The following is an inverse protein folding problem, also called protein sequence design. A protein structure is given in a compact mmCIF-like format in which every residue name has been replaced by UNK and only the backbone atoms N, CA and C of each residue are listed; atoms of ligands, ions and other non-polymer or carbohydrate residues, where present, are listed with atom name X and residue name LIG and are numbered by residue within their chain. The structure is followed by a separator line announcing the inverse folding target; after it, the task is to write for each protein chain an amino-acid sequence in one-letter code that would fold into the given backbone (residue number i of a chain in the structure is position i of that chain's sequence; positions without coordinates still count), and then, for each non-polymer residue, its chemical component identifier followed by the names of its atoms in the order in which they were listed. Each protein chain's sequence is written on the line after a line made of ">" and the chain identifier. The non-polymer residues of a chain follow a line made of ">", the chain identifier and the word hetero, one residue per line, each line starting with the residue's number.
data_IF_865797330638
#
_entry.id   IF_865797330638
#
_cell.length_a   1.000
_cell.length_b   1.000
_cell.length_c   1.000
_cell.angle_alpha   90.00
_cell.angle_beta   90.00
_cell.angle_gamma   90.00
#
_symmetry.space_group_name_H-M   'P 1'
#
loop_
_entity.id
_entity.type
_entity.pdbx_description
1 polymer ?
#
# COMPACT_ATOMS: atom_id res chain seq x y z
N UNK A 1 75.07 -18.86 -4.78
CA UNK A 1 74.17 -19.89 -4.29
C UNK A 1 73.00 -20.57 -5.29
N UNK A 2 73.29 -21.11 -6.28
CA UNK A 2 73.14 -22.85 -5.69
C UNK A 2 71.53 -22.94 -5.57
N UNK A 3 71.08 -23.68 -6.31
CA UNK A 3 70.42 -24.93 -6.88
C UNK A 3 68.78 -24.84 -6.54
N UNK A 4 67.84 -25.71 -6.84
CA UNK A 4 67.64 -26.75 -7.63
C UNK A 4 65.94 -26.66 -8.05
N UNK A 5 65.66 -26.93 -9.51
CA UNK A 5 65.15 -28.02 -10.17
C UNK A 5 65.11 -29.63 -9.10
N UNK A 6 63.96 -30.26 -9.39
CA UNK A 6 63.16 -30.67 -10.44
C UNK A 6 62.17 -31.75 -9.97
N UNK A 7 61.10 -32.07 -10.78
CA UNK A 7 59.57 -33.38 -10.04
C UNK A 7 60.09 -34.31 -10.43
N UNK A 8 59.08 -35.20 -9.90
CA UNK A 8 58.29 -36.53 -10.30
C UNK A 8 57.21 -36.79 -9.06
N UNK A 9 55.93 -37.43 -9.28
CA UNK A 9 55.63 -39.16 -10.05
C UNK A 9 54.78 -39.41 -8.94
N UNK A 10 53.30 -39.48 -9.29
CA UNK A 10 52.89 -41.04 -9.51
C UNK A 10 52.85 -41.78 -8.45
N UNK A 11 51.78 -42.52 -7.52
CA UNK A 11 51.11 -43.74 -7.34
C UNK A 11 49.45 -43.54 -7.30
N UNK A 12 49.11 -44.40 -8.28
CA UNK A 12 47.74 -44.69 -8.47
C UNK A 12 47.10 -45.84 -7.98
N UNK A 13 45.90 -46.25 -7.43
CA UNK A 13 44.76 -47.33 -7.23
C UNK A 13 44.75 -47.78 -5.66
N UNK A 14 43.48 -47.68 -5.18
CA UNK A 14 42.65 -48.69 -5.47
C UNK A 14 41.31 -48.51 -4.92
N UNK A 15 39.95 -48.23 -5.16
CA UNK A 15 38.67 -48.67 -5.16
C UNK A 15 37.65 -48.14 -4.15
N UNK A 16 36.91 -47.08 -4.47
CA UNK A 16 35.04 -47.49 -4.16
C UNK A 16 34.50 -48.04 -3.54
N UNK A 17 33.64 -47.72 -2.53
CA UNK A 17 31.87 -47.32 -3.35
C UNK A 17 31.31 -46.14 -2.48
N UNK A 18 30.53 -44.93 -3.39
CA UNK A 18 29.37 -44.48 -2.69
C UNK A 18 29.13 -43.56 -2.23
N UNK A 19 28.35 -42.63 -2.81
CA UNK A 19 27.75 -41.68 -2.42
C UNK A 19 27.54 -40.33 -3.68
N UNK A 20 25.83 -40.58 -3.27
CA UNK A 20 25.04 -39.94 -4.48
C UNK A 20 25.58 -38.73 -4.80
N UNK A 21 25.52 -38.30 -6.16
CA UNK A 21 25.54 -36.83 -6.87
C UNK A 21 24.18 -36.30 -6.23
N UNK A 22 24.63 -34.88 -5.14
CA UNK A 22 23.24 -34.04 -5.16
C UNK A 22 23.12 -33.18 -5.71
N UNK A 23 22.14 -32.90 -6.65
CA UNK A 23 21.58 -32.48 -7.57
C UNK A 23 21.41 -31.21 -7.32
N UNK A 24 22.29 -30.18 -7.92
CA UNK A 24 22.50 -28.58 -7.00
C UNK A 24 21.57 -27.61 -7.78
N UNK A 25 20.11 -28.54 -8.25
CA UNK A 25 19.20 -27.49 -8.82
C UNK A 25 17.96 -27.58 -7.94
N UNK A 26 18.01 -27.99 -6.64
CA UNK A 26 16.94 -28.39 -5.31
C UNK A 26 17.55 -27.09 -4.48
N UNK A 27 18.85 -26.47 -4.24
CA UNK A 27 18.62 -25.59 -3.36
C UNK A 27 18.29 -23.68 -3.83
N UNK A 28 18.26 -23.53 -5.08
CA UNK A 28 18.53 -22.53 -5.74
C UNK A 28 16.51 -21.71 -5.46
N UNK A 29 15.35 -22.84 -5.49
CA UNK A 29 14.33 -22.98 -5.62
C UNK A 29 13.55 -21.98 -4.17
N UNK A 30 14.26 -22.20 -3.24
CA UNK A 30 13.60 -22.04 -1.87
C UNK A 30 13.85 -20.34 -1.35
N UNK A 31 14.18 -19.45 -2.27
CA UNK A 31 14.47 -17.73 -2.45
C UNK A 31 13.19 -16.91 -2.56
N UNK A 32 12.38 -17.58 -3.33
CA UNK A 32 11.47 -16.43 -3.86
C UNK A 32 10.33 -16.71 -2.70
N UNK A 33 9.89 -17.03 -1.87
CA UNK A 33 8.58 -16.87 -0.88
C UNK A 33 9.41 -16.57 0.37
N UNK A 34 10.61 -15.88 0.02
CA UNK A 34 11.20 -15.19 1.54
C UNK A 34 11.19 -13.28 1.26
N UNK A 35 10.04 -12.45 1.57
CA UNK A 35 10.43 -11.36 1.77
C UNK A 35 9.25 -10.59 2.19
N UNK A 36 7.76 -11.11 2.81
CA UNK A 36 6.83 -10.64 3.72
C UNK A 36 5.78 -11.73 3.59
N UNK A 37 6.34 -12.88 4.64
CA UNK A 37 5.71 -13.63 5.81
C UNK A 37 6.07 -12.55 6.96
N UNK A 38 4.86 -12.08 7.76
CA UNK A 38 4.64 -11.95 8.96
C UNK A 38 5.30 -12.89 9.74
N UNK A 39 7.09 -13.22 9.45
CA UNK A 39 7.46 -14.16 10.40
C UNK A 39 7.93 -13.68 11.90
N UNK A 40 7.17 -14.61 12.96
CA UNK A 40 8.14 -14.37 14.61
C UNK A 40 9.42 -14.19 14.34
N UNK A 41 10.32 -13.02 14.68
CA UNK A 41 11.75 -13.36 14.75
C UNK A 41 12.24 -14.72 15.75
N UNK A 42 12.19 -15.50 15.56
CA UNK A 42 13.17 -16.73 15.95
C UNK A 42 13.93 -16.23 17.08
N UNK A 43 13.26 -16.46 18.36
CA UNK A 43 13.56 -16.45 19.67
C UNK A 43 14.12 -17.74 20.12
N UNK A 44 15.67 -17.74 19.48
CA UNK A 44 16.89 -18.62 19.81
C UNK A 44 17.13 -18.52 21.18
N UNK A 45 16.16 -19.52 21.91
CA UNK A 45 16.97 -20.12 23.52
C UNK A 45 17.84 -20.88 23.34
N UNK A 46 19.14 -20.56 23.17
CA UNK A 46 20.01 -21.04 23.36
C UNK A 46 20.02 -21.83 24.67
N UNK A 47 19.20 -22.52 24.59
CA UNK A 47 20.09 -23.77 26.20
C UNK A 47 21.11 -24.23 25.86
N UNK A 48 22.57 -23.19 26.39
CA UNK A 48 23.55 -24.23 26.94
C UNK A 48 23.38 -25.61 27.30
N UNK A 49 23.73 -26.28 26.90
CA UNK A 49 23.33 -27.66 27.23
C UNK A 49 24.75 -28.32 28.20
N UNK A 50 24.98 -28.39 29.41
CA UNK A 50 25.75 -28.42 30.08
C UNK A 50 25.30 -29.74 30.23
N UNK A 51 26.28 -31.34 30.65
CA UNK A 51 26.50 -32.52 30.47
C UNK A 51 25.47 -32.97 31.50
N UNK A 52 24.95 -34.77 31.53
CA UNK A 52 24.87 -35.35 31.94
C UNK A 52 23.64 -35.73 33.10
N UNK A 53 22.21 -36.38 31.97
CA UNK A 53 22.50 -38.05 32.65
C UNK A 53 20.93 -38.13 31.97
N UNK A 54 20.96 -39.76 32.08
CA UNK A 54 20.17 -40.68 31.14
C UNK A 54 18.31 -40.45 31.03
N UNK A 55 17.63 -40.05 30.05
CA UNK A 55 16.22 -40.87 30.46
C UNK A 55 15.83 -40.94 28.73
N UNK A 56 14.47 -41.86 28.39
CA UNK A 56 14.03 -41.89 27.53
C UNK A 56 13.90 -40.90 26.17
N UNK A 57 13.86 -41.39 25.16
CA UNK A 57 13.55 -40.59 23.77
C UNK A 57 11.83 -40.56 24.07
N UNK A 58 11.29 -39.29 24.44
CA UNK A 58 10.15 -38.93 24.48
C UNK A 58 10.13 -37.55 23.45
N UNK A 59 10.78 -37.84 21.74
CA UNK A 59 10.48 -37.20 20.83
C UNK A 59 8.94 -36.74 20.37
N UNK A 60 7.88 -36.41 21.30
CA UNK A 60 6.45 -35.45 20.56
C UNK A 60 7.35 -34.16 21.04
N UNK A 61 7.30 -33.34 20.51
CA UNK A 61 7.88 -32.02 21.04
C UNK A 61 6.39 -31.51 20.67
N UNK A 62 5.98 -30.80 21.51
CA UNK A 62 4.40 -30.10 21.60
C UNK A 62 4.66 -29.19 21.14
N UNK A 63 3.06 -29.35 19.90
CA UNK A 63 3.39 -28.23 18.62
C UNK A 63 2.74 -27.06 20.06
N UNK A 64 3.66 -25.54 19.25
CA UNK A 64 3.65 -24.54 19.97
C UNK A 64 3.03 -23.56 18.75
N UNK A 65 2.17 -22.65 19.15
CA UNK A 65 1.39 -21.66 18.22
C UNK A 65 2.97 -21.44 16.72
N UNK A 66 4.05 -20.88 17.60
CA UNK A 66 4.78 -20.88 16.45
C UNK A 66 5.44 -21.49 15.54
N UNK A 67 5.36 -22.84 16.34
CA UNK A 67 5.79 -24.12 15.04
C UNK A 67 5.11 -24.01 14.45
N UNK A 68 3.07 -24.07 14.50
CA UNK A 68 2.21 -24.21 13.75
C UNK A 68 1.99 -23.18 12.78
N UNK A 69 1.98 -21.77 13.31
CA UNK A 69 2.17 -20.37 11.82
C UNK A 69 3.39 -20.89 10.89
N UNK A 70 4.90 -21.03 11.63
CA UNK A 70 5.87 -21.61 10.55
C UNK A 70 5.78 -23.10 9.87
N UNK A 71 5.15 -23.78 9.91
CA UNK A 71 4.90 -25.01 9.10
C UNK A 71 3.60 -24.56 7.85
N UNK A 72 2.60 -24.05 8.79
CA UNK A 72 1.62 -23.13 7.60
C UNK A 72 2.06 -22.52 6.45
N UNK A 73 2.96 -21.23 7.26
CA UNK A 73 3.85 -20.58 6.30
C UNK A 73 4.56 -21.47 5.21
N UNK A 74 5.66 -22.78 5.55
CA UNK A 74 5.91 -23.69 4.84
C UNK A 74 4.81 -24.68 3.64
N UNK A 75 3.62 -24.63 4.51
CA UNK A 75 2.74 -25.58 3.59
C UNK A 75 2.10 -24.58 2.23
N UNK A 76 1.70 -23.26 2.87
CA UNK A 76 1.57 -22.00 1.92
C UNK A 76 2.41 -22.04 0.57
N UNK A 77 3.50 -22.09 1.08
CA UNK A 77 4.45 -21.51 -0.27
C UNK A 77 4.47 -22.69 -0.74
N UNK A 78 4.04 -23.70 -1.00
CA UNK A 78 3.82 -25.62 -1.75
C UNK A 78 3.03 -24.90 -2.00
N UNK A 79 1.62 -24.65 -2.45
CA UNK A 79 0.36 -24.40 -2.75
C UNK A 79 -0.69 -25.25 -1.94
N UNK A 80 -0.29 -25.67 -1.01
CA UNK A 80 -0.98 -26.52 0.27
C UNK A 80 -1.92 -25.83 1.38
N UNK A 81 -2.76 -25.07 0.24
CA UNK A 81 -3.52 -23.63 1.38
C UNK A 81 -4.30 -24.23 2.05
N UNK A 82 -5.40 -25.53 1.86
CA UNK A 82 -6.11 -26.01 3.41
C UNK A 82 -5.22 -26.51 4.35
N UNK A 83 -4.04 -27.28 4.54
CA UNK A 83 -3.59 -27.50 5.24
C UNK A 83 -2.90 -26.61 5.89
N UNK A 84 -2.31 -25.67 5.17
CA UNK A 84 -1.86 -24.23 6.03
C UNK A 84 -3.00 -23.48 6.79
N UNK A 85 -4.14 -23.58 5.77
CA UNK A 85 -4.65 -23.15 6.70
C UNK A 85 -4.94 -23.31 8.43
N UNK A 86 -5.45 -25.01 8.31
CA UNK A 86 -4.93 -25.63 9.30
C UNK A 86 -4.06 -25.53 9.96
N UNK A 87 -3.16 -25.04 9.68
CA UNK A 87 -2.31 -24.93 11.08
C UNK A 87 -2.23 -23.47 11.53
N UNK A 88 -2.70 -22.58 10.51
CA UNK A 88 -2.78 -20.94 11.22
C UNK A 88 -4.30 -20.97 12.41
N UNK A 89 -5.21 -21.78 12.23
CA UNK A 89 -5.98 -22.36 13.07
C UNK A 89 -5.54 -22.45 14.16
N UNK A 90 -4.79 -23.99 14.28
CA UNK A 90 -4.46 -24.50 15.10
C UNK A 90 -3.41 -23.50 15.93
N UNK A 91 -2.80 -22.33 15.18
CA UNK A 91 -1.63 -21.79 16.22
C UNK A 91 -2.17 -20.72 16.68
N UNK A 92 -4.03 -20.39 16.32
CA UNK A 92 -5.12 -19.77 16.98
C UNK A 92 -5.25 -20.13 18.38
N UNK A 93 -5.30 -21.41 18.15
CA UNK A 93 -5.89 -22.27 19.46
C UNK A 93 -4.60 -22.69 21.14
N UNK A 94 -3.29 -22.57 20.24
CA UNK A 94 -2.27 -23.10 21.38
C UNK A 94 -1.49 -21.99 22.15
N UNK A 95 -2.39 -21.03 22.99
CA UNK A 95 -2.06 -20.20 23.73
C UNK A 95 -0.85 -18.98 22.97
N UNK A 96 -1.16 -18.21 21.70
CA UNK A 96 -0.19 -17.40 20.91
C UNK A 96 -0.26 -15.93 21.45
N UNK A 97 0.51 -15.68 21.78
CA UNK A 97 1.21 -14.27 21.79
C UNK A 97 0.90 -13.34 21.36
N UNK A 98 0.64 -12.04 21.44
CA UNK A 98 0.22 -10.80 20.41
C UNK A 98 0.31 -11.21 18.90
N UNK A 99 2.14 -11.41 19.38
CA UNK A 99 2.94 -11.07 17.57
C UNK A 99 2.61 -12.69 16.55
N UNK A 100 2.39 -13.77 17.40
CA UNK A 100 1.68 -14.70 16.76
C UNK A 100 0.53 -14.93 16.49
N UNK A 101 -0.37 -14.44 16.96
CA UNK A 101 -1.98 -13.95 16.46
C UNK A 101 -1.51 -12.91 15.59
N UNK A 102 -1.19 -12.01 15.67
CA UNK A 102 -1.40 -11.42 13.99
C UNK A 102 -0.96 -12.33 13.39
N UNK A 103 0.55 -13.14 13.33
CA UNK A 103 0.97 -13.55 12.01
C UNK A 103 -0.35 -14.59 11.69
N UNK A 104 -0.77 -15.41 12.49
CA UNK A 104 -1.89 -16.51 12.55
C UNK A 104 -2.77 -15.68 11.92
N UNK A 105 -3.26 -14.79 11.75
CA UNK A 105 -4.52 -14.24 11.24
C UNK A 105 -4.25 -13.47 10.10
N UNK A 106 -3.05 -12.68 9.88
CA UNK A 106 -2.73 -11.82 8.43
C UNK A 106 -2.56 -13.33 7.72
N UNK A 107 -1.93 -14.46 7.66
CA UNK A 107 -1.49 -15.80 7.13
C UNK A 107 -2.73 -16.49 6.98
N UNK A 108 -3.92 -16.60 7.65
CA UNK A 108 -4.85 -17.34 7.63
C UNK A 108 -5.99 -15.97 6.37
N UNK A 109 -6.12 -14.89 6.60
CA UNK A 109 -6.43 -14.11 6.01
C UNK A 109 -5.76 -14.01 4.03
N UNK A 110 -4.33 -14.60 4.30
CA UNK A 110 -3.59 -14.98 2.83
C UNK A 110 -4.28 -16.36 2.68
N UNK A 111 -4.69 -17.04 3.12
CA UNK A 111 -4.87 -18.31 2.56
C UNK A 111 -6.58 -18.22 1.85
N UNK A 112 -7.20 -17.17 2.87
CA UNK A 112 -8.93 -17.10 2.60
C UNK A 112 -8.94 -16.63 1.16
N UNK A 113 -7.92 -15.39 1.15
CA UNK A 113 -7.78 -14.01 -0.08
C UNK A 113 -7.03 -15.09 -1.22
N UNK A 114 -6.60 -16.19 -1.23
CA UNK A 114 -6.16 -17.02 -2.36
C UNK A 114 -6.91 -18.38 -2.77
N UNK A 115 -7.62 -18.35 -1.88
CA UNK A 115 -9.55 -19.47 -1.87
C UNK A 115 -10.40 -18.79 -2.96
N UNK A 116 -10.18 -17.19 -2.92
CA UNK A 116 -11.47 -16.40 -3.27
C UNK A 116 -12.62 -16.18 -1.97
N UNK A 117 -12.32 -16.57 -0.95
CA UNK A 117 -13.19 -16.25 0.34
C UNK A 117 -13.11 -15.22 0.97
N UNK A 118 -13.49 -14.05 -0.04
CA UNK A 118 -13.04 -12.72 0.47
C UNK A 118 -13.80 -12.14 1.82
N UNK A 119 -14.93 -12.48 2.47
CA UNK A 119 -15.82 -12.26 3.41
C UNK A 119 -14.65 -12.72 5.18
N UNK A 120 -14.11 -13.82 4.51
CA UNK A 120 -12.90 -14.75 6.14
C UNK A 120 -12.09 -14.09 5.77
N UNK A 121 -11.47 -13.38 4.52
CA UNK A 121 -9.94 -12.79 4.27
C UNK A 121 -9.97 -11.51 4.94
N UNK A 122 -11.17 -10.95 4.85
CA UNK A 122 -11.79 -9.49 5.15
C UNK A 122 -11.74 -9.20 6.97
N UNK A 123 -12.69 -10.48 7.52
CA UNK A 123 -12.50 -10.80 8.98
C UNK A 123 -11.21 -11.03 9.81
N UNK A 124 -10.74 -12.01 9.03
CA UNK A 124 -9.42 -12.31 9.37
C UNK A 124 -8.34 -11.00 9.11
N UNK A 125 -8.54 -10.10 9.09
CA UNK A 125 -7.44 -8.55 8.63
C UNK A 125 -8.56 -7.38 9.50
N UNK A 126 -9.35 -7.67 9.75
CA UNK A 126 -10.56 -6.35 11.15
C UNK A 126 -9.74 -6.75 12.19
N UNK A 127 -9.90 -7.86 12.62
CA UNK A 127 -9.06 -8.68 13.59
C UNK A 127 -7.75 -8.19 13.42
N UNK A 128 -6.76 -8.20 12.74
CA UNK A 128 -5.28 -8.05 12.80
C UNK A 128 -5.19 -6.65 12.70
N UNK A 129 -5.77 -5.90 12.02
CA UNK A 129 -5.77 -4.41 12.22
C UNK A 129 -5.94 -3.42 13.45
N UNK A 130 -7.38 -4.05 14.10
CA UNK A 130 -8.16 -3.99 15.08
C UNK A 130 -7.18 -4.01 16.33
N UNK A 131 -6.73 -5.35 16.97
CA UNK A 131 -7.11 -5.92 18.18
C UNK A 131 -5.03 -6.14 17.73
N UNK A 132 -4.50 -5.97 16.57
CA UNK A 132 -2.71 -5.87 16.89
C UNK A 132 -2.09 -5.39 16.08
N UNK A 133 -3.00 -3.92 15.88
CA UNK A 133 -1.99 -2.85 15.18
C UNK A 133 -1.38 -3.19 14.24
N UNK A 134 -1.81 -3.96 13.52
CA UNK A 134 -1.19 -4.54 11.59
C UNK A 134 -1.48 -3.08 11.11
N UNK A 135 -0.09 -3.02 10.01
CA UNK A 135 -0.49 -1.68 9.60
C UNK A 135 -1.14 -2.24 8.20
N UNK A 136 -1.80 -1.25 7.68
CA UNK A 136 -2.47 -1.69 6.46
C UNK A 136 -2.08 -1.22 4.88
N UNK A 137 -0.62 -0.37 5.24
CA UNK A 137 0.36 -0.33 4.38
C UNK A 137 0.62 -2.09 4.06
N UNK A 138 0.22 -3.14 4.81
CA UNK A 138 1.50 -3.99 4.57
C UNK A 138 0.05 -4.92 3.51
N UNK A 139 -1.16 -5.01 4.02
CA UNK A 139 -2.13 -5.50 3.41
C UNK A 139 -2.26 -4.88 1.76
N UNK A 140 -1.80 -4.02 1.20
CA UNK A 140 -1.62 -2.90 0.67
C UNK A 140 -0.65 -3.23 -0.53
N UNK A 141 0.86 -3.90 0.11
CA UNK A 141 1.30 -4.33 -0.55
C UNK A 141 1.82 -5.72 -0.78
N UNK A 142 0.84 -6.83 -0.50
CA UNK A 142 1.41 -7.98 -0.31
C UNK A 142 0.70 -8.64 -1.39
N UNK A 143 1.52 -9.42 -2.28
CA UNK A 143 1.09 -9.85 -3.51
C UNK A 143 0.17 -11.12 -3.55
N UNK A 144 -0.18 -11.36 -1.87
CA UNK A 144 -0.89 -12.71 -2.11
C UNK A 144 -2.11 -12.54 -2.02
N UNK A 145 -2.54 -10.32 -1.33
CA UNK A 145 -4.06 -10.46 -1.41
C UNK A 145 -4.07 -9.40 -2.26
N UNK A 146 -3.37 -9.38 -3.69
CA UNK A 146 -3.69 -8.70 -5.08
C UNK A 146 -5.09 -9.27 -5.27
N UNK A 147 -5.45 -10.68 -5.76
CA UNK A 147 -6.92 -11.22 -5.52
C UNK A 147 -8.05 -10.93 -5.19
N UNK A 148 -7.60 -10.36 -3.88
CA UNK A 148 -8.50 -9.85 -2.43
C UNK A 148 -8.82 -8.06 -2.98
N UNK A 149 -7.76 -7.46 -3.26
CA UNK A 149 -7.59 -5.67 -3.42
C UNK A 149 -8.61 -5.37 -4.36
N UNK A 150 -9.03 -6.97 -5.59
CA UNK A 150 -10.26 -6.71 -6.71
C UNK A 150 -11.07 -6.68 -5.75
N UNK A 151 -11.97 -7.49 -4.49
CA UNK A 151 -13.08 -7.85 -4.16
C UNK A 151 -13.52 -7.02 -3.54
N UNK A 152 -15.27 -6.68 -3.71
CA UNK A 152 -16.01 -5.72 -2.94
C UNK A 152 -15.79 -5.64 -1.20
N UNK A 153 -15.50 -6.65 -0.82
CA UNK A 153 -15.45 -6.91 0.58
C UNK A 153 -13.51 -6.08 0.98
N UNK A 154 -12.49 -6.40 0.10
CA UNK A 154 -11.79 -4.88 0.09
C UNK A 154 -11.90 -3.34 0.35
N UNK A 155 -12.80 -3.27 -0.78
CA UNK A 155 -13.13 -1.84 -0.11
C UNK A 155 -13.88 -1.37 0.57
N UNK A 156 -14.66 -2.36 1.25
CA UNK A 156 -15.70 -2.12 2.55
C UNK A 156 -14.48 -2.05 3.60
N UNK A 157 -13.48 -2.82 3.93
CA UNK A 157 -12.12 -3.04 4.62
C UNK A 157 -11.26 -1.46 4.66
N UNK A 158 -11.48 -1.34 3.47
CA UNK A 158 -10.20 -0.27 3.03
C UNK A 158 -11.28 1.04 3.74
N UNK A 159 -12.61 0.98 3.70
CA UNK A 159 -13.69 2.54 3.91
C UNK A 159 -13.34 2.37 5.26
N UNK A 160 -13.63 1.14 5.77
CA UNK A 160 -13.53 0.99 7.47
C UNK A 160 -12.50 1.32 8.11
N UNK A 161 -11.03 1.13 7.45
CA UNK A 161 -9.85 1.69 8.03
C UNK A 161 -9.80 2.84 7.84
N UNK A 162 -10.33 3.40 6.83
CA UNK A 162 -10.28 5.00 6.33
C UNK A 162 -10.90 6.24 7.71
N UNK A 163 -12.17 5.09 7.61
CA UNK A 163 -13.18 5.96 8.53
C UNK A 163 -12.75 6.28 10.01
N UNK A 164 -11.93 4.64 10.48
CA UNK A 164 -11.31 4.92 11.66
C UNK A 164 -12.00 5.22 12.58
N UNK A 165 -12.58 3.31 13.44
CA UNK A 165 -13.54 3.62 14.64
C UNK A 165 -12.84 2.11 15.60
N UNK A 166 -13.82 1.67 16.31
CA UNK A 166 -12.90 0.95 17.27
C UNK A 166 -13.17 -0.36 16.31
N UNK A 167 -13.78 -0.70 14.84
CA UNK A 167 -13.60 -2.08 14.35
C UNK A 167 -12.18 -2.04 13.92
N UNK A 168 -11.63 -1.48 13.48
CA UNK A 168 -10.49 -1.09 12.47
C UNK A 168 -9.23 -1.15 13.34
N UNK A 169 -9.36 -0.07 14.33
CA UNK A 169 -8.09 0.26 14.57
C UNK A 169 -7.53 1.78 14.02
N UNK A 170 -6.80 2.85 14.76
CA UNK A 170 -6.45 3.98 14.07
C UNK A 170 -5.28 4.21 13.58
N UNK A 171 -5.05 3.05 12.86
CA UNK A 171 -3.34 2.96 12.33
C UNK A 171 -3.66 3.70 10.87
N UNK A 172 -4.63 3.18 9.99
CA UNK A 172 -4.85 3.54 8.64
C UNK A 172 -4.75 5.04 8.59
N UNK A 173 -6.29 5.63 9.22
CA UNK A 173 -7.03 6.98 9.27
C UNK A 173 -5.36 7.93 9.88
N UNK A 174 -4.84 7.63 10.95
CA UNK A 174 -3.50 8.42 11.75
C UNK A 174 -2.54 8.79 10.32
N UNK A 175 -2.13 7.81 9.69
CA UNK A 175 -1.19 7.96 8.70
C UNK A 175 -1.82 8.91 7.63
N UNK A 176 -2.84 8.43 6.92
CA UNK A 176 -3.84 9.17 6.28
C UNK A 176 -3.91 10.98 6.67
N UNK A 177 -3.88 11.01 7.60
CA UNK A 177 -3.95 12.14 8.39
C UNK A 177 -2.74 12.80 8.59
N UNK A 178 -1.78 12.18 9.09
CA UNK A 178 -0.13 12.77 8.97
C UNK A 178 0.10 13.46 7.46
N UNK A 179 -0.02 12.46 6.55
CA UNK A 179 -0.47 13.03 4.82
C UNK A 179 -1.02 14.40 4.74
N UNK A 180 -2.15 14.22 5.04
CA UNK A 180 -3.05 15.23 4.87
C UNK A 180 -2.86 16.75 5.77
N UNK A 181 -1.86 16.61 6.63
CA UNK A 181 -1.46 18.00 7.74
C UNK A 181 -0.20 18.23 6.96
N UNK A 182 0.70 17.38 6.41
CA UNK A 182 1.35 17.95 5.86
C UNK A 182 0.88 19.01 4.14
N UNK A 183 -0.12 18.68 3.67
CA UNK A 183 -0.64 19.03 2.90
C UNK A 183 -1.52 20.58 3.35
N UNK A 184 -2.29 20.43 4.18
CA UNK A 184 -2.54 21.70 4.47
C UNK A 184 -2.58 22.07 5.99
N UNK A 185 -1.63 22.02 6.79
CA UNK A 185 -1.19 22.51 8.32
C UNK A 185 -1.64 23.22 8.84
N UNK A 186 -1.93 22.82 10.27
CA UNK A 186 -2.40 23.05 11.34
C UNK A 186 -3.91 23.17 11.48
N UNK A 187 -4.56 22.30 10.40
CA UNK A 187 -5.78 21.90 10.36
C UNK A 187 -5.87 21.57 12.00
N UNK A 188 -5.62 20.37 12.38
CA UNK A 188 -5.92 20.18 13.74
C UNK A 188 -6.02 21.54 14.95
N UNK A 189 -5.11 22.34 14.46
CA UNK A 189 -5.28 23.91 14.91
C UNK A 189 -6.38 24.01 14.88
N UNK A 190 -6.70 24.72 13.64
CA UNK A 190 -7.71 25.48 13.54
C UNK A 190 -9.51 25.18 13.82
N UNK A 191 -9.74 23.74 13.87
CA UNK A 191 -10.56 23.08 14.47
C UNK A 191 -10.84 22.86 15.93
N UNK A 192 -9.74 22.91 16.80
CA UNK A 192 -9.78 23.22 18.07
C UNK A 192 -10.07 24.44 18.47
N UNK A 193 -9.39 25.45 17.50
CA UNK A 193 -10.10 26.89 17.90
C UNK A 193 -11.32 26.87 17.47
N UNK A 194 -11.86 26.68 16.68
CA UNK A 194 -13.44 26.68 16.31
C UNK A 194 -14.27 26.20 17.19
N UNK A 195 -13.93 24.29 17.82
CA UNK A 195 -14.61 24.12 19.11
C UNK A 195 -14.82 24.77 19.91
N UNK A 196 -13.49 25.58 20.62
CA UNK A 196 -13.32 26.27 21.77
C UNK A 196 -13.94 27.40 21.82
N UNK A 197 -13.88 27.92 20.92
CA UNK A 197 -14.89 29.66 20.41
C UNK A 197 -16.57 29.13 20.83
N UNK A 198 -16.59 28.01 19.49
CA UNK A 198 -18.10 27.47 19.71
C UNK A 198 -18.53 27.16 21.25
N UNK A 199 -17.51 26.39 22.25
CA UNK A 199 -17.85 26.50 23.93
C UNK A 199 -17.58 28.07 24.60
N UNK A 200 -16.86 28.72 24.42
CA UNK A 200 -16.81 29.97 25.20
C UNK A 200 -18.13 30.76 24.73
N UNK A 201 -18.52 30.80 23.33
CA UNK A 201 -19.51 31.94 22.99
C UNK A 201 -20.88 31.32 23.47
N UNK A 202 -21.11 29.91 23.81
CA UNK A 202 -22.13 28.89 24.41
C UNK A 202 -22.53 29.86 25.71
N UNK A 203 -20.92 29.16 26.23
CA UNK A 203 -20.87 29.76 28.15
C UNK A 203 -21.17 31.29 27.98
N UNK A 204 -21.02 32.47 27.44
CA UNK A 204 -21.03 33.58 27.16
C UNK A 204 -22.41 33.75 27.23
N UNK A 205 -23.35 33.13 25.92
CA UNK A 205 -24.62 33.13 25.57
C UNK A 205 -25.80 32.71 26.87
N UNK A 206 -25.04 31.59 27.61
CA UNK A 206 -25.64 30.89 28.88
C UNK A 206 -25.82 31.52 29.70
N UNK A 207 -24.80 33.03 29.98
CA UNK A 207 -25.24 34.11 31.01
C UNK A 207 -26.11 34.67 30.60
N UNK A 208 -25.63 35.27 29.21
CA UNK A 208 -26.43 36.09 28.17
C UNK A 208 -27.72 36.39 28.28
N UNK A 209 -28.66 35.23 28.01
CA UNK A 209 -29.83 34.87 28.11
C UNK A 209 -30.66 35.11 29.50
N UNK A 210 -30.24 34.76 30.48
CA UNK A 210 -31.44 35.62 31.68
C UNK A 210 -31.05 37.00 31.59
N UNK A 211 -29.98 37.52 31.82
CA UNK A 211 -29.79 38.95 31.41
C UNK A 211 -30.53 40.06 30.74
N UNK A 212 -30.81 39.09 29.38
CA UNK A 212 -31.72 39.57 28.35
C UNK A 212 -32.81 39.88 29.38
N UNK A 213 -33.60 38.29 29.26
CA UNK A 213 -35.03 38.08 30.09
C UNK A 213 -34.96 39.22 31.13
N UNK A 214 -33.88 39.79 32.54
CA UNK A 214 -34.23 40.34 32.99
C UNK A 214 -34.36 41.97 32.56
N UNK A 215 -33.01 42.45 31.42
CA UNK A 215 -33.33 43.36 30.58
C UNK A 215 -34.53 43.61 30.24
N UNK A 216 -34.96 43.19 29.72
CA UNK A 216 -36.83 42.77 28.94
C UNK A 216 -37.73 43.24 29.81
N UNK A 217 -37.80 42.62 30.86
CA UNK A 217 -38.75 42.36 32.61
C UNK A 217 -38.63 44.16 32.98
N UNK A 218 -37.14 44.61 32.78
CA UNK A 218 -36.89 46.09 33.30
C UNK A 218 -36.96 45.64 34.83
N UNK A 219 -37.00 46.82 35.48
CA UNK A 219 -36.95 47.15 36.93
C UNK A 219 -35.41 48.07 37.54
N UNK A 220 -35.63 47.92 38.96
CA UNK A 220 -34.24 48.60 39.56
C UNK A 220 -32.83 47.74 39.71
N UNK A 221 -31.91 48.40 39.12
CA UNK A 221 -30.73 47.63 38.50
C UNK A 221 -30.96 46.61 37.35
N UNK A 222 -32.22 46.80 36.83
CA UNK A 222 -31.87 46.04 35.45
C UNK A 222 -30.79 46.91 34.19
N UNK A 223 -29.97 45.51 33.43
CA UNK A 223 -29.12 45.55 32.48
C UNK A 223 -29.11 46.28 31.52
N UNK A 224 -28.45 47.08 30.52
CA UNK A 224 -28.87 48.04 29.41
C UNK A 224 -29.66 46.99 28.27
N UNK A 225 -30.73 47.21 27.47
CA UNK A 225 -31.05 46.41 26.66
C UNK A 225 -30.42 46.15 25.23
N UNK A 226 -29.83 47.38 25.03
CA UNK A 226 -28.89 47.05 23.43
C UNK A 226 -27.82 46.76 23.20
N UNK A 227 -27.49 46.58 24.95
CA UNK A 227 -25.82 46.47 24.91
C UNK A 227 -25.68 44.80 25.34
N UNK A 228 -26.95 44.22 25.92
CA UNK A 228 -27.34 43.06 26.50
C UNK A 228 -27.73 42.06 25.32
N UNK A 229 -28.27 42.88 24.32
CA UNK A 229 -28.93 42.16 22.78
C UNK A 229 -27.52 41.96 21.93
N UNK A 230 -26.99 42.94 22.05
CA UNK A 230 -25.83 43.19 20.89
C UNK A 230 -24.81 41.83 20.87
N UNK A 231 -24.51 41.93 22.45
CA UNK A 231 -23.72 40.47 22.93
C UNK A 231 -24.26 39.28 22.86
N UNK A 232 -25.37 39.21 23.27
CA UNK A 232 -25.98 38.11 22.64
C UNK A 232 -26.02 37.79 20.90
N UNK A 233 -26.12 38.59 20.45
CA UNK A 233 -26.16 38.35 18.88
C UNK A 233 -24.36 37.65 18.34
N UNK A 234 -23.89 38.97 18.80
CA UNK A 234 -22.73 38.89 19.00
C UNK A 234 -22.43 37.32 19.06
N UNK A 235 -22.80 36.33 20.11
CA UNK A 235 -22.33 34.95 20.74
C UNK A 235 -23.34 34.08 19.89
N UNK A 236 -24.20 34.43 19.18
CA UNK A 236 -24.87 33.32 18.67
C UNK A 236 -24.25 33.35 16.89
N UNK A 237 -24.27 34.68 16.44
CA UNK A 237 -23.36 34.72 15.25
C UNK A 237 -22.08 34.42 15.50
N UNK A 238 -21.49 34.05 16.41
CA UNK A 238 -19.87 33.87 16.43
C UNK A 238 -20.34 32.19 15.98
N UNK A 239 -21.29 31.61 17.09
CA UNK A 239 -21.59 30.05 17.06
C UNK A 239 -22.17 29.43 16.18
N UNK A 240 -22.47 30.42 15.38
CA UNK A 240 -22.97 30.12 13.38
C UNK A 240 -21.91 29.87 12.75
N UNK A 241 -21.30 30.83 12.73
CA UNK A 241 -19.99 30.87 12.00
C UNK A 241 -18.98 29.64 12.23
N UNK A 242 -18.56 29.28 13.53
CA UNK A 242 -17.25 28.74 13.86
C UNK A 242 -17.96 27.03 13.57
N UNK A 243 -19.50 27.14 13.76
CA UNK A 243 -19.90 25.57 13.55
C UNK A 243 -19.93 25.70 11.63
N UNK A 244 -20.33 26.19 11.09
CA UNK A 244 -20.13 26.57 9.69
C UNK A 244 -18.44 26.25 9.14
N UNK A 245 -17.83 26.78 10.11
CA UNK A 245 -16.17 26.73 9.68
C UNK A 245 -15.79 25.50 9.66
N UNK A 246 -16.06 24.62 10.94
CA UNK A 246 -16.13 23.11 11.33
C UNK A 246 -16.32 22.35 10.35
N UNK A 247 -17.70 22.68 10.15
CA UNK A 247 -18.57 21.61 9.12
C UNK A 247 -17.67 22.00 7.78
N UNK A 248 -17.25 22.77 7.23
CA UNK A 248 -16.74 23.19 5.92
C UNK A 248 -15.11 22.55 5.80
N UNK A 249 -14.64 22.66 6.87
CA UNK A 249 -12.86 21.83 7.40
C UNK A 249 -12.75 20.20 7.16
N UNK A 250 -14.10 19.93 7.89
CA UNK A 250 -14.14 18.48 8.06
C UNK A 250 -15.05 17.70 6.23
N UNK A 251 -15.74 18.52 5.67
CA UNK A 251 -15.89 18.32 4.47
C UNK A 251 -14.79 18.39 3.61
N UNK A 252 -14.01 19.27 3.50
CA UNK A 252 -12.44 19.76 3.13
C UNK A 252 -11.79 18.85 3.45
N UNK A 253 -11.25 18.26 5.09
CA UNK A 253 -10.44 17.04 5.40
C UNK A 253 -10.82 15.69 4.63
N UNK A 254 -12.33 15.21 4.63
CA UNK A 254 -12.72 13.92 4.13
C UNK A 254 -12.68 14.23 2.34
N UNK A 255 -12.66 15.27 1.83
CA UNK A 255 -12.06 15.34 0.57
C UNK A 255 -10.74 14.89 -0.11
N UNK A 256 -9.99 15.53 0.85
CA UNK A 256 -8.10 15.16 0.72
C UNK A 256 -8.09 13.77 1.22
N UNK A 257 -8.85 13.83 2.27
CA UNK A 257 -8.26 12.48 2.50
C UNK A 257 -8.67 11.09 1.21
N UNK A 258 -10.09 11.34 0.77
CA UNK A 258 -10.25 10.39 -0.04
C UNK A 258 -9.14 10.25 -1.37
N UNK A 259 -8.63 11.68 -1.92
CA UNK A 259 -7.96 11.82 -2.96
C UNK A 259 -6.67 11.16 -2.49
N UNK A 260 -5.94 11.22 -1.26
CA UNK A 260 -4.97 10.56 -0.14
C UNK A 260 -5.07 9.29 -0.42
N UNK A 261 -6.04 8.85 -0.19
CA UNK A 261 -6.05 6.87 -0.05
C UNK A 261 -6.20 6.94 -1.28
N UNK A 262 -6.77 7.49 -2.77
CA UNK A 262 -7.01 6.73 -4.11
C UNK A 262 -5.48 7.12 -4.58
N UNK A 263 -4.34 8.10 -4.25
CA UNK A 263 -3.17 8.55 -4.99
C UNK A 263 -2.53 6.88 -4.11
N UNK A 264 -2.08 6.98 -3.16
CA UNK A 264 -1.79 5.84 -2.46
C UNK A 264 -2.27 4.50 -3.24
N UNK A 265 -3.04 4.28 -3.16
CA UNK A 265 -3.62 2.39 -3.89
C UNK A 265 -3.03 2.81 -5.37
N UNK A 266 -3.19 3.81 -6.05
CA UNK A 266 -2.80 4.02 -7.17
C UNK A 266 -0.98 3.85 -7.46
N UNK A 267 -0.38 4.19 -6.56
CA UNK A 267 0.83 4.36 -6.38
C UNK A 267 1.66 2.85 -6.51
N UNK A 268 0.50 2.03 -5.62
CA UNK A 268 1.23 0.49 -5.34
C UNK A 268 0.04 -0.50 -6.36
N UNK A 269 -0.08 0.06 -7.63
CA UNK A 269 -0.69 -0.84 -8.42
C UNK A 269 0.88 -1.74 -9.11
N UNK A 270 1.01 -2.84 -9.24
CA UNK A 270 1.91 -2.96 -10.09
C UNK A 270 1.99 -3.22 -11.75
N UNK A 271 3.10 -3.15 -12.35
CA UNK A 271 3.60 -2.69 -13.58
C UNK A 271 4.84 -3.65 -14.04
N UNK A 272 4.55 -4.30 -14.76
CA UNK A 272 5.69 -5.15 -16.11
C UNK A 272 6.15 -4.54 -16.60
N UNK A 273 7.56 -4.02 -16.45
CA UNK A 273 8.13 -3.38 -17.44
C UNK A 273 9.10 -4.17 -18.66
N UNK A 274 9.30 -3.90 -19.76
CA UNK A 274 9.92 -4.62 -20.95
C UNK A 274 10.32 -5.49 -20.54
N UNK A 275 11.59 -5.63 -19.14
CA UNK A 275 12.15 -6.44 -19.17
C UNK A 275 11.70 -7.86 -17.74
N UNK A 276 10.57 -7.93 -18.31
CA UNK A 276 9.73 -8.97 -17.64
C UNK A 276 9.63 -8.73 -15.72
N UNK A 277 10.43 -7.33 -15.75
CA UNK A 277 10.46 -7.18 -14.17
C UNK A 277 8.80 -6.29 -13.44
N UNK A 278 8.86 -6.87 -12.17
CA UNK A 278 7.70 -6.46 -11.70
C UNK A 278 8.01 -4.99 -10.45
N UNK A 279 7.42 -3.72 -10.98
CA UNK A 279 7.61 -2.66 -9.98
C UNK A 279 6.16 -2.19 -9.85
N UNK A 280 6.06 -1.50 -8.62
CA UNK A 280 5.27 -1.02 -8.02
C UNK A 280 5.44 0.34 -8.93
N UNK A 281 3.73 1.28 -9.06
CA UNK A 281 4.22 2.77 -10.05
C UNK A 281 4.93 3.63 -8.56
N UNK A 282 5.11 3.60 -7.68
CA UNK A 282 5.74 4.33 -6.76
C UNK A 282 7.32 4.32 -6.90
N UNK A 283 8.14 3.16 -7.36
CA UNK A 283 9.09 3.25 -7.49
C UNK A 283 9.61 3.75 -9.00
N UNK A 284 8.98 3.91 -9.80
CA UNK A 284 8.86 4.86 -11.00
C UNK A 284 9.25 6.43 -10.86
N UNK A 285 8.67 6.88 -9.73
CA UNK A 285 8.83 8.00 -8.97
C UNK A 285 10.79 8.65 -9.44
N UNK A 286 10.81 10.16 -10.13
CA UNK A 286 12.02 10.41 -10.07
C UNK A 286 12.67 9.84 -11.76
N UNK A 287 12.16 8.59 -12.09
CA UNK A 287 12.60 8.02 -13.33
C UNK A 287 11.56 7.86 -14.41
N UNK A 288 10.30 8.14 -14.34
CA UNK A 288 9.65 7.82 -15.71
C UNK A 288 8.22 9.13 -15.20
N UNK A 289 7.35 9.52 -15.86
CA UNK A 289 6.34 9.58 -15.93
C UNK A 289 5.38 9.25 -17.15
N UNK A 290 4.24 8.14 -15.87
CA UNK A 290 3.55 7.36 -16.37
C UNK A 290 2.27 7.97 -17.13
N UNK A 291 1.70 7.71 -18.35
CA UNK A 291 1.09 8.34 -18.92
C UNK A 291 -0.23 7.06 -19.40
N UNK A 292 -1.11 6.70 -18.25
CA UNK A 292 -2.01 5.78 -18.34
C UNK A 292 -3.37 6.17 -19.56
N UNK A 293 -3.10 5.01 -20.51
CA UNK A 293 -4.22 5.03 -21.38
C UNK A 293 -5.38 3.80 -21.01
N UNK A 294 -6.45 4.18 -20.66
CA UNK A 294 -7.29 2.98 -20.47
C UNK A 294 -8.72 3.45 -21.24
N UNK A 295 -9.31 2.18 -21.74
CA UNK A 295 -10.29 2.21 -22.50
C UNK A 295 -10.36 1.21 -23.63
N UNK A 296 -11.49 1.35 -24.42
CA UNK A 296 -11.50 -0.05 -25.30
C UNK A 296 -10.25 -0.40 -26.19
N UNK A 297 -10.18 -1.42 -26.10
CA UNK A 297 -8.71 -1.92 -27.21
C UNK A 297 -8.70 -1.12 -28.19
N UNK A 298 -9.37 -0.72 -28.93
CA UNK A 298 -9.16 0.20 -30.66
C UNK A 298 -8.75 1.57 -29.97
N UNK A 299 -9.82 2.11 -29.02
CA UNK A 299 -8.82 3.70 -28.56
C UNK A 299 -7.88 3.60 -27.91
N UNK A 300 -6.98 2.37 -26.98
CA UNK A 300 -5.84 2.70 -26.38
C UNK A 300 -4.74 2.75 -27.79
N UNK A 301 -5.39 1.56 -29.12
CA UNK A 301 -4.09 1.17 -29.82
C UNK A 301 -4.36 2.22 -31.09
N UNK A 302 -5.16 3.17 -30.80
CA UNK A 302 -5.28 4.41 -31.99
C UNK A 302 -4.58 5.31 -31.26
N UNK A 303 -4.39 5.25 -29.52
CA UNK A 303 -3.63 6.48 -28.93
C UNK A 303 -2.81 6.20 -29.33
N UNK A 304 -1.53 4.97 -28.97
CA UNK A 304 -0.58 4.83 -29.05
C UNK A 304 -0.06 4.38 -30.81
N UNK A 305 -0.88 4.39 -31.81
CA UNK A 305 -0.22 4.86 -32.84
C UNK A 305 -0.02 6.22 -33.07
N UNK A 306 -0.83 6.83 -32.56
CA UNK A 306 -0.24 8.62 -32.71
C UNK A 306 0.79 9.17 -31.98
N UNK A 307 0.57 8.28 -30.67
CA UNK A 307 1.99 8.61 -29.72
C UNK A 307 3.37 8.14 -30.90
N UNK A 308 3.93 7.28 -31.76
CA UNK A 308 4.85 7.47 -32.43
C UNK A 308 5.42 8.26 -32.94
N UNK A 309 4.75 9.29 -33.64
CA UNK A 309 4.67 10.22 -34.47
C UNK A 309 5.88 11.41 -33.40
N UNK A 310 5.74 11.47 -32.05
CA UNK A 310 6.48 12.12 -31.36
C UNK A 310 6.59 11.01 -30.32
N UNK A 311 7.37 9.92 -30.65
CA UNK A 311 8.55 9.16 -29.60
C UNK A 311 9.47 9.56 -29.01
N UNK A 312 10.41 10.48 -29.58
CA UNK A 312 11.75 11.08 -29.49
C UNK A 312 11.29 12.18 -28.17
N UNK A 313 10.45 12.94 -28.68
CA UNK A 313 10.18 13.93 -27.89
C UNK A 313 9.22 13.60 -26.28
N UNK A 314 8.75 12.51 -26.49
CA UNK A 314 8.13 12.01 -25.07
C UNK A 314 9.14 11.25 -24.42
N UNK A 315 10.08 10.26 -25.28
CA UNK A 315 11.06 9.75 -24.39
C UNK A 315 12.07 10.82 -23.65
N UNK A 316 12.35 12.11 -24.33
CA UNK A 316 12.99 13.34 -23.63
C UNK A 316 12.10 13.55 -22.22
N UNK A 317 11.52 12.99 -22.17
CA UNK A 317 10.41 14.05 -21.23
C UNK A 317 10.14 12.98 -20.20
N UNK A 318 10.66 11.49 -20.62
CA UNK A 318 10.57 10.69 -19.68
C UNK A 318 9.09 9.60 -19.62
N UNK A 319 8.54 10.07 -20.91
CA UNK A 319 7.44 9.49 -21.00
C UNK A 319 7.47 7.69 -20.54
N UNK A 320 6.54 7.56 -19.71
CA UNK A 320 6.19 6.01 -20.05
C UNK A 320 4.52 5.38 -19.95
N UNK A 321 4.11 4.45 -21.44
CA UNK A 321 2.72 4.38 -21.72
C UNK A 321 2.48 3.64 -21.03
N UNK A 322 1.40 3.37 -20.16
CA UNK A 322 0.53 2.27 -19.54
C UNK A 322 -0.70 2.12 -20.26
N UNK A 323 -1.01 0.92 -21.17
CA UNK A 323 -2.46 0.82 -22.12
C UNK A 323 -3.01 -0.13 -20.93
N UNK A 324 -4.20 0.47 -20.48
CA UNK A 324 -5.10 -0.33 -19.72
C UNK A 324 -6.64 -0.76 -20.37
N UNK A 325 -6.83 -1.67 -20.98
CA UNK A 325 -7.32 -2.61 -22.07
C UNK A 325 -8.82 -2.78 -21.27
N UNK A 326 -9.77 -1.94 -21.26
CA UNK A 326 -11.21 -2.99 -20.37
C UNK A 326 -11.16 -3.89 -21.18
N UNK A 327 -11.93 -5.22 -21.03
CA UNK A 327 -12.21 -6.47 -21.41
C UNK A 327 -13.93 -6.43 -21.10
N UNK A 328 -14.74 -5.77 -22.33
CA UNK A 328 -16.03 -6.41 -22.71
C UNK A 328 -16.49 -7.12 -22.14
N UNK A 329 -15.24 -8.65 -22.19
CA UNK A 329 -16.28 -9.78 -21.79
C UNK A 329 -16.36 -10.47 -20.52
N UNK A 330 -16.84 -9.42 -19.29
CA UNK A 330 -16.17 -10.00 -17.89
C UNK A 330 -17.29 -9.66 -17.32
N UNK A 331 -18.72 -9.19 -17.59
CA UNK A 331 -19.98 -9.56 -17.19
C UNK A 331 -20.15 -11.10 -16.60
N UNK A 332 -19.75 -11.72 -17.16
CA UNK A 332 -20.19 -13.52 -17.47
C UNK A 332 -19.04 -14.31 -17.12
N UNK A 333 -18.40 -14.09 -15.83
CA UNK A 333 -17.25 -15.45 -15.67
C UNK A 333 -16.45 -15.17 -14.25
N UNK A 334 -17.29 -15.63 -13.28
CA UNK A 334 -16.70 -16.25 -11.61
C UNK A 334 -16.58 -17.49 -12.30
N UNK A 335 -15.22 -17.89 -11.99
CA UNK A 335 -14.61 -18.94 -12.09
C UNK A 335 -13.52 -19.40 -12.87
N UNK A 336 -12.28 -19.13 -12.15
CA UNK A 336 -11.00 -20.64 -12.03
C UNK A 336 -10.38 -20.91 -13.72
N UNK A 337 -8.85 -20.07 -13.23
CA UNK A 337 -7.77 -20.91 -13.06
C UNK A 337 -6.63 -20.12 -12.94
N UNK A 338 -5.47 -20.88 -12.65
CA UNK A 338 -4.40 -20.23 -12.10
C UNK A 338 -3.31 -19.72 -12.73
N UNK A 339 -2.31 -18.65 -12.23
CA UNK A 339 -1.35 -18.71 -13.27
C UNK A 339 -0.04 -18.89 -12.40
N UNK A 340 0.66 -19.59 -12.80
CA UNK A 340 2.09 -20.08 -12.80
C UNK A 340 2.81 -19.48 -13.15
N UNK A 341 3.39 -18.17 -12.57
CA UNK A 341 5.54 -18.48 -13.09
C UNK A 341 5.82 -18.30 -14.05
N UNK A 342 6.73 -17.24 -14.49
CA UNK A 342 7.58 -17.04 -15.00
C UNK A 342 8.97 -16.22 -14.39
N UNK A 343 9.99 -16.56 -14.68
CA UNK A 343 10.85 -16.42 -13.63
C UNK A 343 12.47 -15.14 -13.80
N UNK A 344 12.71 -14.88 -12.24
CA UNK A 344 14.15 -14.69 -11.66
C UNK A 344 15.26 -13.68 -12.63
N UNK A 345 15.91 -12.63 -12.14
CA UNK A 345 17.30 -12.34 -11.78
C UNK A 345 16.96 -11.31 -10.71
N UNK A 346 17.85 -11.54 -10.05
CA UNK A 346 18.30 -11.39 -8.49
C UNK A 346 18.94 -9.98 -8.27
N UNK A 347 18.94 -9.52 -7.52
CA UNK A 347 19.64 -8.57 -6.20
C UNK A 347 19.68 -9.01 -4.69
N UNK A 348 20.41 -9.10 -4.01
CA UNK A 348 20.63 -9.33 -2.33
C UNK A 348 19.84 -8.61 -1.28
N UNK A 349 19.56 -8.99 -0.44
CA UNK A 349 19.36 -8.27 1.15
C UNK A 349 20.51 -7.44 1.74
N UNK A 350 20.54 -6.64 2.64
CA UNK A 350 21.02 -6.15 4.07
C UNK A 350 19.89 -6.68 4.78
N UNK A 351 20.94 -6.67 6.43
CA UNK A 351 20.42 -6.90 7.60
C UNK A 351 20.75 -5.53 8.18
N UNK A 352 20.07 -5.25 9.46
CA UNK A 352 19.92 -4.38 10.30
C UNK A 352 21.03 -3.31 10.27
N UNK A 353 21.71 -2.41 10.08
CA UNK A 353 22.91 -1.48 10.18
C UNK A 353 22.74 -0.33 8.98
N UNK A 354 22.44 0.39 9.86
CA UNK A 354 23.22 1.92 9.75
C UNK A 354 22.09 2.90 7.88
N UNK A 355 21.20 3.74 8.40
CA UNK A 355 20.76 4.50 7.68
C UNK A 355 21.64 5.52 6.18
N UNK A 356 22.49 5.13 6.18
CA UNK A 356 23.58 5.80 5.35
C UNK A 356 23.24 4.93 3.33
N UNK A 357 23.13 3.47 4.03
CA UNK A 357 23.48 2.16 2.55
C UNK A 357 22.17 2.26 2.18
N UNK A 358 21.05 3.07 2.74
CA UNK A 358 19.70 2.54 1.80
C UNK A 358 19.73 4.16 1.18
N UNK A 359 20.74 5.07 1.17
CA UNK A 359 20.41 5.97 0.19
C UNK A 359 21.32 5.21 -1.40
N UNK A 360 22.63 4.66 -0.74
CA UNK A 360 23.12 3.92 -2.11
C UNK A 360 22.26 3.29 -2.51
N UNK A 361 21.97 2.10 -1.74
CA UNK A 361 21.06 1.45 -2.89
C UNK A 361 20.00 2.07 -3.94
N UNK A 362 19.37 2.51 -3.14
CA UNK A 362 18.30 3.14 -3.87
C UNK A 362 18.30 4.06 -4.62
N UNK A 363 19.72 4.43 -4.88
CA UNK A 363 20.30 5.25 -5.70
C UNK A 363 20.89 4.36 -6.99
N UNK A 364 21.42 3.25 -6.77
CA UNK A 364 21.71 2.10 -7.67
C UNK A 364 20.66 1.11 -8.00
N UNK A 365 19.57 0.67 -7.41
CA UNK A 365 18.55 0.35 -7.69
C UNK A 365 17.36 1.37 -8.59
N UNK A 366 17.23 2.36 -8.23
CA UNK A 366 16.86 3.56 -9.46
C UNK A 366 17.77 3.93 -10.78
N UNK A 367 18.63 3.93 -10.57
CA UNK A 367 19.74 3.60 -12.09
C UNK A 367 19.50 3.02 -12.79
N UNK A 368 19.31 1.35 -12.15
CA UNK A 368 18.81 0.13 -13.20
C UNK A 368 17.63 0.52 -13.29
N UNK A 369 16.79 0.49 -12.73
CA UNK A 369 15.25 0.71 -13.26
C UNK A 369 15.37 2.14 -14.17
N UNK A 370 16.14 2.92 -14.21
CA UNK A 370 16.19 3.74 -15.36
C UNK A 370 16.77 3.44 -16.80
N UNK A 371 17.55 2.34 -16.76
CA UNK A 371 18.59 1.75 -17.05
C UNK A 371 17.58 0.87 -17.82
N UNK A 372 16.39 0.35 -17.27
CA UNK A 372 15.02 -0.52 -17.90
C UNK A 372 13.80 0.22 -18.41
N UNK A 373 13.66 1.15 -17.72
CA UNK A 373 12.30 1.50 -18.26
C UNK A 373 12.60 2.05 -20.26
N UNK A 374 11.66 1.42 -20.62
CA UNK A 374 11.16 1.57 -21.74
C UNK A 374 9.86 2.44 -22.27
N UNK A 375 10.05 2.34 -23.55
CA UNK A 375 8.41 3.62 -23.77
C UNK A 375 7.19 3.13 -23.39
N UNK A 376 7.07 1.75 -23.05
CA UNK A 376 5.73 0.77 -22.49
C UNK A 376 6.25 -0.13 -21.97
N UNK A 377 4.96 0.11 -20.57
CA UNK A 377 4.69 -0.61 -19.47
C UNK A 377 3.49 -1.79 -19.74
N UNK A 378 3.57 -3.31 -18.93
CA UNK A 378 2.47 -3.75 -19.51
C UNK A 378 1.45 -3.73 -17.94
N UNK A 379 0.34 -3.89 -17.73
CA UNK A 379 -0.66 -4.10 -16.21
C UNK A 379 -0.43 -5.16 -16.06
N UNK A 380 -0.10 -5.64 -14.85
CA UNK A 380 -0.16 -6.89 -14.33
C UNK A 380 -1.30 -7.59 -13.31
N UNK A 381 -1.82 -6.69 -12.70
CA UNK A 381 -3.46 -6.91 -12.10
C UNK A 381 -4.33 -6.16 -12.94
N UNK A 382 -4.78 -6.40 -13.89
CA UNK A 382 -6.05 -6.25 -14.57
C UNK A 382 -7.28 -5.47 -14.34
N UNK A 383 -7.99 -6.13 -13.12
CA UNK A 383 -9.13 -6.00 -11.90
C UNK A 383 -8.04 -4.82 -10.97
N UNK A 384 -7.10 -4.71 -10.59
CA UNK A 384 -6.91 -4.05 -10.36
C UNK A 384 -6.92 -2.21 -10.43
N UNK A 385 -6.31 -2.52 -11.49
CA UNK A 385 -6.00 -1.07 -12.47
C UNK A 385 -7.56 -0.55 -12.81
N UNK A 386 -8.26 -1.62 -13.53
CA UNK A 386 -9.38 -1.33 -14.05
C UNK A 386 -10.31 -0.53 -12.88
N UNK A 387 -10.67 -1.31 -11.96
CA UNK A 387 -11.11 -1.09 -10.09
C UNK A 387 -10.97 0.50 -9.96
N UNK A 388 -9.22 0.26 -9.73
CA UNK A 388 -9.20 2.09 -9.66
C UNK A 388 -9.53 3.21 -10.66
N UNK A 389 -9.25 2.86 -11.44
CA UNK A 389 -9.64 3.87 -12.96
C UNK A 389 -10.90 4.31 -12.89
N UNK A 390 -12.26 2.73 -12.77
CA UNK A 390 -13.27 3.23 -12.24
C UNK A 390 -13.94 3.98 -11.03
N UNK A 391 -13.34 3.72 -10.01
CA UNK A 391 -13.15 4.72 -9.01
C UNK A 391 -13.16 5.77 -8.97
N UNK A 392 -11.98 6.01 -9.61
CA UNK A 392 -11.41 7.72 -10.21
C UNK A 392 -12.38 8.37 -11.35
N UNK A 393 -13.01 7.30 -12.30
CA UNK A 393 -13.73 7.82 -13.29
C UNK A 393 -15.09 8.40 -12.20
N UNK A 394 -16.02 7.57 -11.40
CA UNK A 394 -16.81 8.01 -10.69
C UNK A 394 -16.87 9.22 -9.54
N UNK A 395 -15.50 9.48 -9.41
CA UNK A 395 -15.22 10.88 -7.99
C UNK A 395 -15.42 11.69 -9.47
N UNK A 396 -14.92 11.57 -10.78
CA UNK A 396 -14.89 12.98 -11.69
C UNK A 396 -16.43 12.81 -11.99
N UNK A 397 -16.98 11.95 -11.79
CA UNK A 397 -18.74 12.11 -12.79
C UNK A 397 -18.29 11.83 -13.93
N UNK A 398 -17.42 10.68 -14.54
CA UNK A 398 -17.14 9.98 -15.83
C UNK A 398 -17.53 9.08 -15.91
N UNK A 399 -18.38 9.05 -16.52
CA UNK A 399 -19.30 7.05 -16.63
C UNK A 399 -18.25 6.10 -16.26
N UNK A 400 -18.19 5.01 -15.96
CA UNK A 400 -17.45 3.73 -15.51
C UNK A 400 -16.98 2.66 -16.81
N UNK A 401 -15.91 2.83 -17.51
CA UNK A 401 -15.84 2.38 -18.66
C UNK A 401 -15.64 3.17 -19.85
N UNK A 402 -15.85 4.81 -19.71
CA UNK A 402 -15.20 5.93 -20.83
C UNK A 402 -14.20 5.62 -20.73
N UNK A 403 -13.19 6.07 -22.39
CA UNK A 403 -11.98 5.62 -22.39
C UNK A 403 -11.65 7.17 -21.97
N UNK A 404 -10.34 7.11 -21.32
CA UNK A 404 -9.91 8.21 -20.31
C UNK A 404 -7.95 7.97 -20.24
N UNK A 405 -7.72 9.07 -20.24
CA UNK A 405 -6.21 8.92 -20.43
C UNK A 405 -5.95 9.80 -19.24
N UNK A 406 -4.76 9.64 -18.08
CA UNK A 406 -4.20 9.76 -17.20
C UNK A 406 -2.46 10.63 -17.19
N UNK A 407 -2.07 11.74 -17.10
CA UNK A 407 -0.61 11.75 -16.93
C UNK A 407 -0.31 12.05 -15.51
N UNK A 408 1.08 11.59 -15.18
CA UNK A 408 1.48 11.43 -14.22
C UNK A 408 2.92 12.28 -14.56
N UNK A 409 3.22 13.34 -12.94
CA UNK A 409 4.58 14.15 -13.03
C UNK A 409 5.61 13.03 -12.29
N UNK A 410 6.94 13.19 -12.05
CA UNK A 410 8.23 12.63 -11.81
C UNK A 410 7.90 12.17 -10.59
N UNK A 411 7.18 12.73 -9.88
CA UNK A 411 6.46 12.90 -8.49
C UNK A 411 5.89 12.01 -7.53
N UNK A 412 4.97 11.15 -9.13
CA UNK A 412 4.02 10.43 -8.96
C UNK A 412 2.65 10.98 -8.44
N UNK A 413 2.74 12.41 -8.68
CA UNK A 413 1.26 12.70 -8.24
C UNK A 413 0.93 12.91 -9.98
N UNK A 414 -0.30 12.70 -10.04
CA UNK A 414 -1.77 12.97 -10.83
C UNK A 414 -1.27 14.31 -11.47
N UNK A 415 -1.15 14.30 -12.84
CA UNK A 415 -0.91 16.17 -12.91
C UNK A 415 -2.10 16.32 -13.98
N UNK A 416 -2.86 15.70 -14.80
CA UNK A 416 -4.22 15.57 -15.70
C UNK A 416 -4.21 14.44 -15.91
N UNK A 417 -6.01 14.52 -16.08
CA UNK A 417 -6.86 13.54 -16.64
C UNK A 417 -7.59 13.92 -17.70
N UNK A 418 -7.77 13.43 -18.52
CA UNK A 418 -9.17 13.92 -19.88
C UNK A 418 -9.73 12.42 -20.45
N UNK A 419 -10.53 13.08 -21.05
CA UNK A 419 -11.66 11.56 -21.41
C UNK A 419 -10.41 11.13 -23.30
N UNK A 420 -11.17 9.92 -23.36
CA UNK A 420 -10.72 9.42 -25.07
C UNK A 420 -9.50 9.59 -25.16
N UNK A 421 -8.85 10.06 -26.60
CA UNK A 421 -7.72 10.01 -26.97
C UNK A 421 -6.65 11.51 -26.41
N UNK A 422 -5.22 11.22 -25.57
CA UNK A 422 -4.67 12.44 -25.06
C UNK A 422 -4.16 13.17 -26.64
N UNK A 423 -4.51 14.15 -26.56
CA UNK A 423 -3.52 15.43 -27.52
C UNK A 423 -2.01 15.21 -27.46
N UNK A 424 -1.34 14.73 -28.02
CA UNK A 424 0.34 14.04 -27.95
C UNK A 424 0.88 15.49 -28.15
N UNK A 425 0.87 15.96 -29.01
CA UNK A 425 1.15 18.02 -29.24
C UNK A 425 1.13 18.44 -28.00
N UNK A 426 -0.17 18.39 -27.21
CA UNK A 426 0.13 19.48 -25.95
C UNK A 426 0.74 18.48 -25.29
N UNK A 427 0.52 17.61 -24.86
CA UNK A 427 1.39 16.90 -23.82
C UNK A 427 2.71 17.58 -24.00
N UNK A 428 3.65 17.10 -25.33
CA UNK A 428 5.04 17.70 -25.54
C UNK A 428 5.26 18.92 -24.85
N UNK A 429 3.94 19.94 -25.29
CA UNK A 429 4.14 21.29 -24.61
C UNK A 429 4.18 21.69 -23.33
N UNK A 430 3.52 20.98 -22.83
CA UNK A 430 3.01 20.84 -21.31
C UNK A 430 4.43 19.95 -20.65
N UNK A 431 4.99 19.07 -21.04
CA UNK A 431 5.74 17.97 -20.14
C UNK A 431 7.29 18.69 -20.55
N UNK A 432 8.21 19.27 -19.21
CA UNK A 432 9.33 19.53 -19.29
C UNK A 432 10.52 18.05 -19.82
N UNK A 433 11.48 18.70 -20.36
CA UNK A 433 12.39 17.48 -20.65
C UNK A 433 13.31 17.48 -19.27
N UNK A 434 13.70 16.10 -19.08
CA UNK A 434 13.81 15.57 -17.95
C UNK A 434 14.96 15.77 -17.37
N UNK A 435 16.00 16.81 -17.99
CA UNK A 435 17.13 17.50 -17.55
C UNK A 435 17.07 18.73 -17.41
N UNK A 436 15.97 19.64 -17.96
CA UNK A 436 15.56 20.90 -17.76
C UNK A 436 15.12 20.92 -16.38
N UNK A 437 15.66 22.15 -15.41
CA UNK A 437 15.29 22.33 -13.69
C UNK A 437 14.24 22.35 -13.49
N UNK A 438 13.22 22.70 -15.03
CA UNK A 438 11.37 22.60 -14.08
C UNK A 438 11.04 21.15 -13.71
N UNK A 439 12.08 20.05 -14.37
CA UNK A 439 11.74 19.11 -14.20
C UNK A 439 12.68 18.21 -12.53
N UNK A 440 13.71 19.17 -12.47
CA UNK A 440 14.45 18.83 -11.20
C UNK A 440 13.40 19.42 -9.99
N UNK A 441 12.36 20.02 -9.94
CA UNK A 441 11.56 20.56 -9.14
C UNK A 441 10.37 19.86 -8.83
N UNK A 442 10.23 18.67 -10.08
CA UNK A 442 8.56 18.01 -9.61
C UNK A 442 9.67 16.48 -9.22
N UNK A 443 10.55 16.39 -9.13
CA UNK A 443 11.67 14.68 -8.10
C UNK A 443 11.48 15.76 -6.42
#
# INVERSE_FOLDING_TARGET
>A
MAATMVPGALHRWQRTPLLKKYDVSTVLSFAYHRRFKYLLPSTGRLVLAASSSSSPPSSSKSATAESCVNLGLSLFSKGRVKDALEQFETALLLDPNPVEKQAALYNKACCHAYRGEGNKAADSLRIALRDYKLKFSVILNDPDLASFRSQPEFKELQEEARQGGEDIGYGFRRDLKLISEVQAPFRGVRKFFYIAFVAAAGISTFFTIPRLIRAINGGEGAPDISDTLLNGAINIGGIIVFVALYIWENKKEEKQLMQITRNETLSRLPLRLSTERIVELVQLRDTARPVILAGKKETVSKAIQKCEKFRTELLERGVLLIPVIFDDKKKNNVAKKGFGVSAKVATSLPSIGEDFDKKTQSIAAKSRIKAEVRFKAEVVSQNEWERWIFDQQKSEGINPGDDVYIIMRLDGRIRRSGKGIPDWQQIVKELPPTEALLSKLER
#
